data_IF_828071438227
#
_entry.id   IF_828071438227
#
_cell.length_a   1.000
_cell.length_b   1.000
_cell.length_c   1.000
_cell.angle_alpha   90.00
_cell.angle_beta   90.00
_cell.angle_gamma   90.00
#
_symmetry.space_group_name_H-M   'P 1'
#
loop_
_entity.id
_entity.type
_entity.pdbx_description
1 polymer ?
#
# COMPACT_ATOMS: atom_id res chain seq x y z
N UNK A 1 68.98 29.62 37.94
CA UNK A 1 68.31 29.77 37.45
C UNK A 1 67.08 28.72 36.98
N UNK A 2 66.40 28.34 37.61
CA UNK A 2 65.19 27.41 38.14
C UNK A 2 64.37 27.41 36.61
N UNK A 3 64.71 26.31 36.06
CA UNK A 3 64.17 26.21 34.49
C UNK A 3 62.87 25.20 34.66
N UNK A 4 61.74 26.16 34.68
CA UNK A 4 60.27 25.88 35.10
C UNK A 4 59.99 24.99 33.84
N UNK A 5 59.39 23.81 33.98
CA UNK A 5 59.25 22.68 33.42
C UNK A 5 58.42 23.55 32.14
N UNK A 6 58.31 23.17 30.84
CA UNK A 6 57.20 23.74 29.89
C UNK A 6 55.80 22.98 30.26
N UNK A 7 54.41 23.71 29.81
CA UNK A 7 53.46 23.13 31.01
C UNK A 7 52.76 24.17 30.33
N UNK A 8 51.26 23.56 29.99
CA UNK A 8 50.12 24.72 29.07
C UNK A 8 49.91 25.92 29.75
N UNK A 9 50.50 26.51 30.84
CA UNK A 9 50.57 27.54 31.59
C UNK A 9 51.28 28.84 30.52
N UNK A 10 52.43 28.15 30.81
CA UNK A 10 53.89 28.94 30.18
C UNK A 10 54.23 28.11 28.70
N UNK A 11 53.85 27.29 28.31
CA UNK A 11 53.79 26.99 26.73
C UNK A 11 52.88 27.27 25.92
N UNK A 12 52.78 27.95 24.66
CA UNK A 12 51.85 27.75 23.99
C UNK A 12 51.04 26.66 23.20
N UNK A 13 51.99 25.92 22.54
CA UNK A 13 52.17 24.91 21.81
C UNK A 13 51.90 23.84 22.74
N UNK A 14 51.56 23.54 24.03
CA UNK A 14 51.14 22.99 25.27
C UNK A 14 49.66 23.00 25.22
N UNK A 15 49.10 24.39 25.09
CA UNK A 15 48.16 24.84 25.45
C UNK A 15 47.02 25.09 24.24
N UNK A 16 47.64 24.96 22.59
CA UNK A 16 46.97 24.56 21.28
C UNK A 16 46.72 23.03 21.49
N UNK A 17 47.59 22.31 21.73
CA UNK A 17 47.26 20.58 21.68
C UNK A 17 46.46 20.37 22.48
N UNK A 18 46.34 20.95 23.66
CA UNK A 18 44.95 20.43 24.93
C UNK A 18 43.84 21.17 24.50
N UNK A 19 43.86 22.25 23.40
CA UNK A 19 42.18 22.83 23.42
C UNK A 19 42.23 22.04 22.13
N UNK A 20 42.72 21.65 21.35
CA UNK A 20 42.40 20.66 19.63
C UNK A 20 41.90 19.06 20.50
N UNK A 21 43.03 18.96 21.32
CA UNK A 21 42.29 17.51 22.19
C UNK A 21 40.95 17.85 22.76
N UNK A 22 40.54 18.79 23.39
CA UNK A 22 39.20 19.06 23.79
C UNK A 22 38.23 18.70 22.98
N UNK A 23 38.49 19.69 21.71
CA UNK A 23 37.67 20.03 20.40
C UNK A 23 37.22 18.81 20.15
N UNK A 24 38.37 17.96 19.26
CA UNK A 24 38.37 16.62 18.95
C UNK A 24 37.69 15.93 19.83
N UNK A 25 37.64 15.50 21.17
CA UNK A 25 36.72 15.12 22.59
C UNK A 25 35.20 15.42 22.13
N UNK A 26 34.98 16.53 22.25
CA UNK A 26 33.58 17.19 21.94
C UNK A 26 33.11 16.93 20.61
N UNK A 27 33.72 16.87 19.77
CA UNK A 27 33.65 16.61 18.19
C UNK A 27 32.83 14.78 18.29
N UNK A 28 33.63 14.02 18.69
CA UNK A 28 34.03 12.61 18.66
C UNK A 28 32.06 12.42 19.77
N UNK A 29 31.82 13.05 20.78
CA UNK A 29 30.85 12.65 21.71
C UNK A 29 29.52 13.31 20.76
N UNK A 30 29.68 14.67 20.13
CA UNK A 30 28.72 14.75 18.95
C UNK A 30 28.38 13.68 17.59
N UNK A 31 29.39 13.33 17.25
CA UNK A 31 29.24 12.14 15.99
C UNK A 31 29.11 10.84 16.48
N UNK A 32 28.97 10.39 18.00
CA UNK A 32 28.68 9.16 18.54
C UNK A 32 26.80 9.57 18.85
N UNK A 33 26.62 10.55 19.48
CA UNK A 33 25.17 10.96 19.56
C UNK A 33 24.02 11.25 18.39
N UNK A 34 24.86 11.51 16.93
CA UNK A 34 24.59 11.47 15.95
C UNK A 34 24.04 9.94 15.34
N UNK A 35 25.10 9.06 15.23
CA UNK A 35 25.23 8.08 14.53
C UNK A 35 24.01 6.91 15.58
N UNK A 36 23.88 7.03 16.53
CA UNK A 36 22.71 6.12 17.75
C UNK A 36 21.57 7.33 17.46
N UNK A 37 21.35 8.50 16.71
CA UNK A 37 20.19 8.91 16.66
C UNK A 37 19.56 8.19 15.03
N UNK A 38 20.33 8.34 14.13
CA UNK A 38 20.36 7.64 12.81
C UNK A 38 20.41 6.46 12.88
N UNK A 39 21.04 5.21 13.85
CA UNK A 39 20.68 4.38 13.94
C UNK A 39 18.99 3.78 14.47
N UNK A 40 18.33 4.76 15.38
CA UNK A 40 16.94 4.70 15.92
C UNK A 40 16.01 5.49 14.81
N UNK A 41 16.59 6.00 13.50
CA UNK A 41 15.61 6.61 12.86
C UNK A 41 15.93 5.59 11.68
N UNK A 42 16.90 4.71 11.39
CA UNK A 42 16.90 3.47 10.26
C UNK A 42 16.08 2.54 10.67
N UNK A 43 15.84 1.92 12.49
CA UNK A 43 14.88 1.32 12.76
C UNK A 43 13.24 1.80 12.38
N UNK A 44 13.23 2.38 12.72
CA UNK A 44 12.23 3.18 12.84
C UNK A 44 11.20 3.37 11.18
N UNK A 45 12.27 3.16 9.91
CA UNK A 45 11.96 3.52 9.05
C UNK A 45 11.48 2.16 8.39
N UNK A 46 12.72 1.34 8.87
CA UNK A 46 12.36 -0.36 8.40
C UNK A 46 11.11 -0.91 9.08
N UNK A 47 10.93 -0.53 10.18
CA UNK A 47 8.89 -0.92 10.87
C UNK A 47 8.13 -0.15 9.93
N UNK A 48 8.10 0.90 9.68
CA UNK A 48 7.23 1.97 8.00
C UNK A 48 7.16 1.24 7.45
N UNK A 49 8.56 0.58 7.03
CA UNK A 49 8.61 -0.23 5.24
C UNK A 49 7.72 -0.80 5.55
N UNK A 50 8.23 -2.37 6.38
CA UNK A 50 7.26 -3.31 6.82
C UNK A 50 6.12 -3.42 6.78
N UNK A 51 5.47 -2.16 7.99
CA UNK A 51 3.68 -2.06 7.53
C UNK A 51 3.50 -1.67 6.62
N UNK A 52 3.96 -0.69 5.71
CA UNK A 52 3.35 0.00 4.55
C UNK A 52 3.36 -1.33 3.31
N UNK A 53 4.20 -2.33 3.62
CA UNK A 53 4.10 -3.72 2.76
C UNK A 53 3.45 -4.74 2.94
N UNK A 54 2.98 -4.47 4.41
CA UNK A 54 1.71 -5.50 4.58
C UNK A 54 0.58 -4.89 4.28
N UNK A 55 0.34 -3.63 4.34
CA UNK A 55 -0.73 -3.21 3.98
C UNK A 55 -1.30 -3.25 2.38
N UNK A 56 0.15 -2.79 2.13
CA UNK A 56 0.00 -3.04 0.37
C UNK A 56 -0.50 -4.24 -0.26
N UNK A 57 0.02 -5.46 0.88
CA UNK A 57 0.10 -6.76 0.19
C UNK A 57 -1.99 -7.12 0.77
N UNK A 58 -2.27 -6.73 1.84
CA UNK A 58 -3.69 -6.52 2.25
C UNK A 58 -4.44 -6.09 1.15
N UNK A 59 -4.43 -5.06 0.41
CA UNK A 59 -4.82 -4.10 -0.56
C UNK A 59 -5.27 -5.22 -1.86
N UNK A 60 -3.68 -5.31 -2.25
CA UNK A 60 -4.01 -6.33 -3.58
C UNK A 60 -5.06 -7.20 -3.19
N UNK A 61 -4.79 -8.00 -2.40
CA UNK A 61 -5.94 -9.43 -1.71
C UNK A 61 -7.46 -8.70 -1.75
N UNK A 62 -7.67 -7.49 -1.28
CA UNK A 62 -8.95 -7.19 -1.52
C UNK A 62 -9.38 -6.55 -2.95
N UNK A 63 -8.66 -6.09 -3.57
CA UNK A 63 -9.12 -5.64 -4.96
C UNK A 63 -8.79 -7.48 -5.98
N UNK A 64 -8.25 -8.46 -5.61
CA UNK A 64 -8.38 -9.45 -6.21
C UNK A 64 -9.59 -10.03 -5.78
N UNK A 65 -10.19 -9.78 -4.75
CA UNK A 65 -11.50 -10.20 -3.83
C UNK A 65 -12.85 -9.49 -4.80
N UNK A 66 -12.91 -8.61 -4.99
CA UNK A 66 -13.42 -7.24 -5.64
C UNK A 66 -13.58 -7.64 -7.02
N UNK A 67 -12.87 -8.25 -8.12
CA UNK A 67 -12.56 -8.41 -9.11
C UNK A 67 -12.99 -9.88 -9.76
N UNK A 68 -12.89 -10.99 -8.91
CA UNK A 68 -13.54 -12.28 -8.92
C UNK A 68 -14.79 -11.78 -8.80
N UNK A 69 -15.20 -11.36 -7.56
CA UNK A 69 -17.15 -11.17 -7.20
C UNK A 69 -17.03 -10.28 -8.35
N UNK A 70 -17.23 -9.08 -9.29
CA UNK A 70 -17.03 -8.37 -10.04
C UNK A 70 -17.05 -9.82 -11.25
N UNK A 71 -16.38 -10.53 -11.52
CA UNK A 71 -16.54 -11.36 -12.99
C UNK A 71 -17.88 -12.24 -12.34
N UNK A 72 -17.88 -13.03 -11.29
CA UNK A 72 -18.86 -13.78 -11.08
C UNK A 72 -20.41 -13.05 -11.40
N UNK A 73 -20.37 -11.96 -10.86
CA UNK A 73 -21.79 -11.15 -11.12
C UNK A 73 -22.21 -10.86 -12.10
N UNK A 74 -21.04 -10.45 -12.89
CA UNK A 74 -21.40 -10.17 -14.57
C UNK A 74 -21.49 -11.59 -15.80
N UNK A 75 -20.80 -12.88 -15.05
CA UNK A 75 -21.40 -13.74 -15.48
C UNK A 75 -22.37 -14.46 -15.34
N UNK A 76 -23.35 -14.43 -14.42
CA UNK A 76 -24.64 -14.37 -14.16
C UNK A 76 -25.98 -13.35 -14.77
N UNK A 77 -25.49 -12.24 -14.59
CA UNK A 77 -26.16 -11.27 -15.45
C UNK A 77 -26.54 -11.28 -17.19
N UNK A 78 -25.42 -12.17 -17.42
CA UNK A 78 -25.15 -12.82 -18.95
C UNK A 78 -25.81 -14.01 -19.00
N UNK A 79 -25.81 -14.64 -18.14
CA UNK A 79 -26.87 -16.03 -17.74
C UNK A 79 -28.69 -15.74 -18.21
N UNK A 80 -28.48 -14.48 -16.83
CA UNK A 80 -29.54 -14.11 -16.82
C UNK A 80 -30.79 -13.11 -18.43
N UNK A 81 -29.70 -12.48 -18.76
CA UNK A 81 -29.95 -11.65 -20.07
C UNK A 81 -30.41 -13.22 -20.89
N UNK A 82 -29.47 -13.79 -21.27
CA UNK A 82 -29.86 -15.16 -21.95
C UNK A 82 -31.14 -16.20 -21.74
N UNK A 83 -31.35 -16.03 -20.43
CA UNK A 83 -32.78 -16.77 -19.97
C UNK A 83 -33.96 -15.49 -20.59
N UNK A 84 -33.61 -14.08 -20.16
CA UNK A 84 -34.56 -13.15 -20.35
C UNK A 84 -35.27 -13.50 -21.90
N UNK A 85 -34.04 -13.31 -22.68
CA UNK A 85 -34.56 -13.21 -24.07
C UNK A 85 -35.07 -14.65 -24.72
N UNK A 86 -34.78 -15.85 -23.89
CA UNK A 86 -35.14 -16.99 -24.57
C UNK A 86 -36.60 -16.67 -24.09
N UNK A 87 -37.33 -16.77 -22.75
CA UNK A 87 -38.62 -16.68 -21.88
C UNK A 87 -39.34 -15.47 -22.90
N UNK A 88 -38.82 -14.53 -23.62
CA UNK A 88 -39.75 -13.69 -24.17
C UNK A 88 -39.91 -14.00 -25.90
N UNK A 89 -39.07 -14.76 -25.76
CA UNK A 89 -39.29 -15.46 -27.73
C UNK A 89 -40.05 -17.11 -27.40
N UNK A 90 -39.97 -17.17 -26.61
CA UNK A 90 -41.41 -18.43 -26.14
C UNK A 90 -42.72 -17.69 -26.24
N UNK A 91 -42.68 -16.66 -25.23
CA UNK A 91 -44.28 -15.91 -24.54
C UNK A 91 -44.71 -15.68 -26.31
N UNK A 92 -43.79 -14.62 -26.92
CA UNK A 92 -44.34 -14.18 -28.26
C UNK A 92 -44.66 -15.15 -29.29
N UNK A 93 -44.14 -16.39 -29.26
CA UNK A 93 -44.12 -17.57 -30.20
C UNK A 93 -45.70 -18.33 -29.73
N UNK A 94 -45.82 -18.49 -28.25
CA UNK A 94 -47.19 -19.21 -27.54
C UNK A 94 -48.21 -18.05 -28.09
N UNK A 95 -48.13 -16.51 -28.00
CA UNK A 95 -48.98 -15.65 -27.92
C UNK A 95 -49.27 -15.46 -29.48
N UNK A 96 -48.14 -15.72 -31.15
CA UNK A 96 -48.63 -15.75 -32.07
C UNK A 96 -49.77 -17.09 -32.47
N UNK A 97 -49.71 -18.08 -31.72
CA UNK A 97 -50.11 -19.46 -31.64
C UNK A 97 -51.65 -19.77 -31.47
N UNK A 98 -51.77 -18.45 -30.29
CA UNK A 98 -53.13 -18.04 -29.62
C UNK A 98 -53.63 -17.13 -30.50
N UNK A 99 -53.45 -16.68 -31.19
CA UNK A 99 -53.83 -15.78 -32.35
C UNK A 99 -54.08 -16.53 -33.14
N UNK A 100 -53.66 -17.34 -34.29
CA UNK A 100 -53.50 -18.15 -35.08
C UNK A 100 -55.25 -19.15 -34.52
N UNK A 101 -54.95 -19.67 -33.81
CA UNK A 101 -56.38 -20.32 -32.82
C UNK A 101 -57.18 -19.78 -33.13
N UNK A 102 -57.68 -18.52 -32.21
CA UNK A 102 -58.55 -17.91 -32.12
C UNK A 102 -59.24 -17.15 -33.72
N UNK A 103 -58.26 -17.05 -34.60
CA UNK A 103 -58.60 -16.31 -35.93
C UNK A 103 -59.18 -17.67 -36.80
N UNK A 104 -58.93 -18.97 -36.66
CA UNK A 104 -59.68 -20.06 -37.09
C UNK A 104 -60.62 -21.01 -36.40
N UNK A 105 -61.30 -20.40 -35.02
CA UNK A 105 -62.51 -20.13 -34.42
C UNK A 105 -63.59 -20.03 -35.54
N UNK A 106 -64.69 -21.80 -35.46
CA UNK A 106 -66.05 -21.31 -36.37
C UNK A 106 -66.40 -20.25 -35.36
N UNK A 107 -67.78 -19.37 -36.19
CA UNK A 107 -68.88 -18.53 -35.51
C UNK A 107 -69.58 -19.64 -34.72
N UNK A 108 -69.52 -19.37 -33.31
CA UNK A 108 -70.51 -20.15 -32.57
C UNK A 108 -71.91 -19.90 -32.95
N UNK A 109 -72.95 -21.32 -33.08
CA UNK A 109 -73.75 -21.60 -34.29
C UNK A 109 -75.37 -20.30 -32.77
#
# INVERSE_FOLDING_TARGET
>A
MTDEAPNPGNNLILRMVQGVRRDVQDMSEREARVIELLGRMNLRLDDVHMRLNEMNARMDQGFARLDRGLSDVRSDIVLLENRAITAVTEVRRVAERLDEAEAARPPEP
#
